data_IF_501324815037
#
_entry.id   IF_501324815037
#
_cell.length_a   1.000
_cell.length_b   1.000
_cell.length_c   1.000
_cell.angle_alpha   90.00
_cell.angle_beta   90.00
_cell.angle_gamma   90.00
#
_symmetry.space_group_name_H-M   'P 1'
#
loop_
_entity.id
_entity.type
_entity.pdbx_description
1 polymer ?
#
# COMPACT_ATOMS: atom_id res chain seq x y z
N UNK A 1 16.99 28.31 56.24
CA UNK A 1 16.48 27.40 56.20
C UNK A 1 15.49 28.02 54.95
N UNK A 2 14.86 29.29 54.80
CA UNK A 2 13.72 29.66 53.75
C UNK A 2 14.33 29.08 51.63
N UNK A 3 15.09 28.81 51.44
CA UNK A 3 15.52 28.89 50.20
C UNK A 3 15.62 27.51 50.11
N UNK A 4 16.13 26.52 50.88
CA UNK A 4 16.05 24.87 50.90
C UNK A 4 14.47 24.61 50.74
N UNK A 5 13.56 25.16 51.27
CA UNK A 5 12.15 24.70 51.56
C UNK A 5 11.44 24.83 49.84
N UNK A 6 11.80 26.18 49.25
CA UNK A 6 11.41 26.49 47.75
C UNK A 6 11.68 25.50 46.72
N UNK A 7 13.07 25.23 46.95
CA UNK A 7 13.83 24.04 46.41
C UNK A 7 13.33 23.20 45.81
N UNK A 8 12.83 22.14 47.03
CA UNK A 8 12.08 20.94 47.50
C UNK A 8 10.58 20.92 47.03
N UNK A 9 9.96 22.18 47.06
CA UNK A 9 9.01 22.32 46.51
C UNK A 9 8.84 22.56 45.35
N UNK A 10 9.70 23.20 44.32
CA UNK A 10 9.93 22.81 43.24
C UNK A 10 10.25 21.75 42.74
N UNK A 11 10.87 20.98 43.32
CA UNK A 11 11.58 19.52 43.09
C UNK A 11 10.39 17.99 42.95
N UNK A 12 9.95 18.71 43.74
CA UNK A 12 8.16 17.96 43.87
C UNK A 12 7.37 18.24 42.99
N UNK A 13 7.38 19.40 42.53
CA UNK A 13 6.57 20.19 41.84
C UNK A 13 7.03 19.50 40.17
N UNK A 14 8.14 19.66 39.86
CA UNK A 14 8.51 19.09 39.01
C UNK A 14 8.35 17.31 38.81
N UNK A 15 8.51 16.84 39.38
CA UNK A 15 8.22 15.37 39.83
C UNK A 15 7.07 15.22 39.49
N UNK A 16 6.12 15.85 39.92
CA UNK A 16 4.44 15.48 39.31
C UNK A 16 4.36 15.57 37.74
N UNK A 17 5.04 16.58 36.84
CA UNK A 17 5.18 16.10 35.99
C UNK A 17 5.91 15.65 34.84
N UNK A 18 6.36 14.51 35.58
CA UNK A 18 7.36 12.99 34.82
C UNK A 18 6.11 11.58 35.40
N UNK A 19 5.27 12.07 35.81
CA UNK A 19 4.36 10.67 35.54
C UNK A 19 3.60 10.86 33.83
N UNK A 20 3.94 10.77 33.09
CA UNK A 20 2.67 10.75 31.66
C UNK A 20 3.26 9.33 31.08
N UNK A 21 3.13 8.04 31.61
CA UNK A 21 2.83 6.91 31.25
C UNK A 21 1.25 6.77 31.65
N UNK A 22 0.01 6.93 30.70
CA UNK A 22 -0.77 6.09 30.89
C UNK A 22 -0.69 4.67 30.76
N UNK A 23 -0.44 3.96 32.61
CA UNK A 23 -0.79 2.69 32.35
C UNK A 23 -2.59 2.67 31.94
N UNK A 24 -2.78 2.29 30.83
CA UNK A 24 -3.88 2.48 30.57
C UNK A 24 -4.14 0.70 30.77
N UNK A 25 -4.93 0.49 31.82
CA UNK A 25 -5.35 -0.52 32.21
C UNK A 25 -6.97 -0.46 31.60
N UNK A 26 -7.10 -1.11 30.87
CA UNK A 26 -8.18 -1.26 29.74
C UNK A 26 -8.00 -1.46 28.14
N UNK A 27 -8.55 -2.70 27.56
CA UNK A 27 -7.93 -3.16 26.42
C UNK A 27 -6.81 -3.60 25.62
N UNK A 28 -5.78 -4.10 25.81
CA UNK A 28 -4.62 -4.46 24.64
C UNK A 28 -4.92 -4.30 23.49
N UNK A 29 -4.68 -3.72 22.80
CA UNK A 29 -5.09 -3.45 21.39
C UNK A 29 -4.80 -5.23 20.63
N UNK A 30 -5.49 -5.43 19.88
CA UNK A 30 -5.46 -7.09 19.60
C UNK A 30 -4.05 -6.85 18.45
N UNK A 31 -3.30 -7.81 18.59
CA UNK A 31 -2.03 -7.84 17.54
C UNK A 31 -2.13 -7.81 16.13
N UNK A 32 -3.06 -6.57 15.30
CA UNK A 32 -3.75 -5.95 14.59
C UNK A 32 -2.43 -6.01 13.65
N UNK A 33 -1.87 -6.39 12.29
CA UNK A 33 -1.21 -6.43 10.99
C UNK A 33 -1.88 -5.37 10.08
N UNK A 34 -1.10 -4.46 9.58
CA UNK A 34 -1.64 -3.68 8.83
C UNK A 34 -0.59 -3.75 7.17
N UNK A 35 -1.35 -4.53 6.51
CA UNK A 35 -0.54 -5.40 5.19
C UNK A 35 -1.27 -5.12 3.50
N UNK A 36 -0.54 -4.59 2.33
CA UNK A 36 -0.80 -4.97 1.38
C UNK A 36 -1.30 -6.74 1.05
N UNK A 37 -2.61 -7.06 0.64
CA UNK A 37 -2.99 -8.24 0.45
C UNK A 37 -3.11 -8.23 -0.72
N UNK A 38 -4.18 -9.68 -1.77
CA UNK A 38 -4.75 -10.50 -2.49
C UNK A 38 -6.37 -10.43 -1.64
N UNK A 39 -7.06 -10.12 -1.50
CA UNK A 39 -8.88 -10.43 -1.04
C UNK A 39 -9.07 -11.45 -2.43
N UNK A 40 -9.76 -12.71 -1.67
CA UNK A 40 -10.41 -13.55 -2.70
C UNK A 40 -11.72 -14.25 -2.33
N UNK A 41 -12.87 -13.91 -2.93
CA UNK A 41 -14.13 -14.06 -2.34
C UNK A 41 -14.61 -15.77 -3.12
N UNK A 42 -15.62 -16.10 -2.14
CA UNK A 42 -16.19 -17.41 -2.77
C UNK A 42 -16.97 -17.09 -3.66
N UNK A 43 -17.75 -18.22 -4.18
CA UNK A 43 -19.11 -18.06 -5.04
C UNK A 43 -20.10 -17.56 -4.60
N UNK A 44 -19.77 -17.10 -3.17
CA UNK A 44 -21.44 -16.17 -2.91
C UNK A 44 -20.49 -14.36 -2.59
N UNK A 45 -19.42 -14.43 -3.34
CA UNK A 45 -18.70 -13.02 -2.87
C UNK A 45 -18.46 -12.51 -1.58
N UNK A 46 -18.56 -13.38 -0.66
CA UNK A 46 -18.03 -12.92 0.20
C UNK A 46 -16.31 -13.49 0.40
N UNK A 47 -15.82 -12.94 1.16
CA UNK A 47 -14.58 -12.77 1.88
C UNK A 47 -14.09 -14.16 1.65
N UNK A 48 -13.05 -15.07 1.33
CA UNK A 48 -12.96 -16.84 2.36
C UNK A 48 -11.60 -16.38 2.33
N UNK A 49 -10.46 -16.10 1.65
CA UNK A 49 -9.03 -15.73 1.82
C UNK A 49 -8.57 -14.60 1.71
N UNK A 50 -7.64 -14.36 2.53
CA UNK A 50 -6.34 -13.21 2.32
C UNK A 50 -4.84 -13.84 1.79
N UNK A 51 -4.10 -13.09 0.80
CA UNK A 51 -3.01 -13.61 0.60
C UNK A 51 -1.93 -12.95 0.74
N UNK A 52 -0.96 -13.02 1.53
CA UNK A 52 -0.04 -11.87 1.40
C UNK A 52 0.72 -11.86 0.29
N UNK A 53 2.01 -10.67 0.27
CA UNK A 53 2.91 -10.64 -0.68
C UNK A 53 3.92 -11.93 -0.77
N UNK A 54 3.97 -12.78 0.34
CA UNK A 54 4.79 -14.14 0.21
C UNK A 54 3.93 -15.11 -0.16
N UNK A 55 2.68 -14.81 -0.73
CA UNK A 55 2.28 -16.75 -0.77
C UNK A 55 1.42 -17.18 0.34
N UNK A 56 1.86 -16.59 1.63
CA UNK A 56 0.77 -17.42 2.65
C UNK A 56 -0.54 -17.05 2.59
N UNK A 57 -1.20 -18.23 2.35
CA UNK A 57 -2.81 -18.00 2.42
C UNK A 57 -3.78 -18.08 3.99
N UNK A 58 -4.51 -16.97 3.89
CA UNK A 58 -5.05 -16.88 5.51
C UNK A 58 -6.27 -16.78 5.26
N UNK A 59 -7.17 -18.21 5.82
CA UNK A 59 -8.77 -18.35 5.87
C UNK A 59 -9.28 -17.06 6.75
N UNK A 60 -10.41 -16.42 5.76
CA UNK A 60 -11.09 -16.06 6.38
C UNK A 60 -12.37 -16.01 7.54
N UNK A 61 -11.76 -16.39 8.86
CA UNK A 61 -12.83 -16.55 9.76
C UNK A 61 -14.17 -15.61 10.28
N UNK A 62 -13.57 -14.21 10.08
CA UNK A 62 -14.81 -13.23 10.06
C UNK A 62 -14.10 -12.15 9.59
N UNK A 63 -15.10 -11.63 8.69
CA UNK A 63 -14.93 -9.89 8.10
C UNK A 63 -15.91 -8.86 8.38
N UNK A 64 -15.32 -8.35 9.31
CA UNK A 64 -16.10 -7.56 10.32
C UNK A 64 -16.47 -6.12 9.34
N UNK A 65 -16.02 -6.05 8.55
CA UNK A 65 -15.98 -5.05 7.16
C UNK A 65 -17.17 -5.39 6.33
N UNK A 66 -17.64 -6.76 6.37
CA UNK A 66 -18.47 -7.38 5.18
C UNK A 66 -18.53 -6.68 4.13
N UNK A 67 -17.29 -6.65 3.27
CA UNK A 67 -16.61 -6.77 1.98
C UNK A 67 -17.44 -7.95 1.06
N UNK A 68 -18.08 -7.31 0.29
CA UNK A 68 -18.36 -8.17 -1.23
C UNK A 68 -17.69 -7.75 -2.49
N UNK A 69 -17.07 -9.09 -2.97
CA UNK A 69 -16.51 -8.92 -4.10
C UNK A 69 -17.29 -9.52 -5.21
N UNK A 70 -16.74 -9.57 -6.66
CA UNK A 70 -17.35 -10.80 -7.39
C UNK A 70 -17.55 -11.81 -7.46
N UNK A 71 -18.28 -12.49 -7.21
CA UNK A 71 -18.03 -14.19 -6.70
C UNK A 71 -16.90 -14.35 -7.76
N UNK A 72 -16.11 -15.35 -7.14
CA UNK A 72 -15.12 -16.18 -7.38
C UNK A 72 -13.86 -15.13 -7.71
N UNK A 73 -14.44 -13.80 -7.31
CA UNK A 73 -13.13 -12.51 -7.89
C UNK A 73 -11.98 -12.39 -6.99
N UNK A 74 -11.20 -11.41 -7.22
CA UNK A 74 -10.39 -10.73 -6.58
C UNK A 74 -10.08 -9.54 -6.63
N UNK A 75 -9.72 -9.02 -5.07
CA UNK A 75 -9.00 -7.37 -4.92
C UNK A 75 -8.16 -7.14 -4.84
N UNK A 76 -6.66 -6.02 -5.20
CA UNK A 76 -6.28 -5.70 -3.84
C UNK A 76 -6.02 -4.96 -3.03
N UNK A 77 -6.01 -4.92 -1.59
CA UNK A 77 -6.50 -4.39 -0.99
C UNK A 77 -5.14 -4.21 0.23
N UNK A 78 -5.86 -2.81 1.16
CA UNK A 78 -4.62 -2.68 2.28
C UNK A 78 -5.32 -3.46 3.27
N UNK A 79 -5.11 -4.34 4.75
CA UNK A 79 -6.62 -4.85 5.56
C UNK A 79 -5.67 -4.51 6.54
N UNK A 80 -6.23 -4.37 8.02
CA UNK A 80 -6.18 -4.38 8.88
C UNK A 80 -6.72 -5.50 9.47
N UNK A 81 -6.14 -6.12 9.92
CA UNK A 81 -6.42 -8.07 10.74
C UNK A 81 -5.36 -8.34 11.43
N UNK A 82 -5.92 -9.85 11.98
CA UNK A 82 -5.76 -10.34 13.05
C UNK A 82 -5.50 -11.87 12.83
N UNK A 83 -4.79 -12.60 13.50
CA UNK A 83 -4.38 -13.94 12.99
C UNK A 83 -5.07 -14.45 14.53
N UNK A 84 -5.78 -15.09 14.05
CA UNK A 84 -6.44 -15.48 15.23
C UNK A 84 -6.28 -17.18 15.99
N UNK A 85 -6.13 -17.87 14.74
CA UNK A 85 -5.95 -19.52 15.35
C UNK A 85 -4.70 -19.96 14.49
N UNK A 86 -3.84 -20.45 14.57
CA UNK A 86 -2.78 -21.10 13.33
C UNK A 86 -2.57 -22.90 13.52
N UNK A 87 -3.82 -23.38 13.88
CA UNK A 87 -4.24 -24.92 14.44
C UNK A 87 -3.60 -25.40 13.01
N UNK A 88 -2.91 -26.53 13.01
CA UNK A 88 -3.13 -27.07 11.67
C UNK A 88 -2.48 -26.75 10.25
N UNK A 89 -1.35 -26.02 10.74
CA UNK A 89 -1.05 -25.12 9.48
C UNK A 89 -1.82 -24.08 8.56
N UNK A 90 -2.58 -24.00 9.63
CA UNK A 90 -3.60 -22.86 8.52
C UNK A 90 -3.68 -21.93 9.37
N UNK A 91 -3.97 -21.04 9.16
CA UNK A 91 -4.10 -19.22 9.60
C UNK A 91 -5.65 -18.90 9.07
N UNK A 92 -6.19 -18.87 10.26
CA UNK A 92 -7.22 -17.89 10.59
C UNK A 92 -7.41 -16.50 10.85
N UNK A 93 -7.89 -15.88 10.04
CA UNK A 93 -8.03 -14.51 10.46
C UNK A 93 -9.03 -13.46 10.28
N UNK A 94 -8.87 -12.56 11.48
CA UNK A 94 -10.44 -11.88 11.77
C UNK A 94 -9.74 -10.30 10.72
N UNK A 95 -10.69 -9.56 9.77
CA UNK A 95 -11.10 -8.66 8.94
C UNK A 95 -11.30 -7.28 10.31
N UNK A 96 -10.40 -6.16 10.52
CA UNK A 96 -11.41 -5.11 10.63
C UNK A 96 -11.62 -3.80 10.03
N UNK A 97 -10.37 -3.94 9.33
CA UNK A 97 -10.81 -2.60 8.02
C UNK A 97 -10.05 -3.44 6.76
N UNK A 98 -10.72 -3.05 5.67
CA UNK A 98 -10.11 -2.96 4.09
C UNK A 98 -10.24 -2.15 3.39
N UNK A 99 -9.22 -1.57 2.78
CA UNK A 99 -9.74 -0.63 1.62
C UNK A 99 -8.87 -1.42 0.43
N UNK A 100 -9.13 -1.09 -0.84
CA UNK A 100 -8.85 -1.24 -2.00
C UNK A 100 -7.90 -0.57 -2.77
N UNK A 101 -6.90 -1.53 -3.29
CA UNK A 101 -6.11 -0.27 -3.92
C UNK A 101 -6.08 0.30 -4.89
N UNK A 102 -5.79 1.36 -5.39
CA UNK A 102 -5.69 1.58 -6.79
C UNK A 102 -4.38 0.88 -8.05
N UNK A 103 -5.64 -0.21 -8.54
CA UNK A 103 -4.51 -1.43 -8.80
C UNK A 103 -5.21 -1.65 -10.69
N UNK A 104 -5.57 -0.65 -11.75
CA UNK A 104 -5.23 -0.73 -12.95
C UNK A 104 -4.45 -1.65 -13.43
N UNK A 105 -4.23 -2.19 -14.62
CA UNK A 105 -3.22 -2.85 -15.52
C UNK A 105 -2.51 -1.04 -16.15
N UNK A 106 -1.29 -1.04 -16.24
CA UNK A 106 -0.86 -0.49 -16.86
C UNK A 106 -1.44 -0.33 -18.21
N UNK A 107 -1.70 0.90 -18.90
CA UNK A 107 -2.04 1.34 -20.53
C UNK A 107 -0.79 2.42 -21.26
N UNK A 108 -0.34 2.17 -22.73
CA UNK A 108 -0.03 3.27 -23.24
C UNK A 108 -0.40 4.61 -22.93
N UNK A 109 0.32 5.76 -23.27
CA UNK A 109 -0.41 7.29 -22.91
C UNK A 109 -1.34 7.49 -23.87
N UNK A 110 -1.57 6.63 -25.33
CA UNK A 110 -2.34 6.67 -26.25
C UNK A 110 -3.56 6.65 -25.69
N UNK A 111 -3.54 5.71 -24.93
CA UNK A 111 -5.44 5.68 -24.03
C UNK A 111 -5.81 6.76 -23.02
N UNK A 112 -5.28 7.87 -22.90
CA UNK A 112 -5.37 8.94 -22.28
C UNK A 112 -5.90 10.13 -23.04
N UNK A 113 -6.81 10.20 -23.18
CA UNK A 113 -7.41 10.65 -24.54
C UNK A 113 -7.76 12.37 -23.95
N UNK A 114 -7.62 12.49 -22.54
CA UNK A 114 -7.81 13.94 -22.38
C UNK A 114 -6.17 14.50 -22.16
N UNK A 115 -5.41 13.72 -22.47
CA UNK A 115 -4.18 13.81 -22.13
C UNK A 115 -3.09 13.43 -20.90
N UNK A 116 -2.24 13.45 -20.35
CA UNK A 116 -1.42 12.99 -19.90
C UNK A 116 -1.96 13.61 -18.38
N UNK A 117 -1.82 13.52 -17.29
CA UNK A 117 -1.89 13.86 -15.57
C UNK A 117 -0.97 13.79 -14.70
N UNK A 118 -0.30 14.24 -14.69
CA UNK A 118 1.01 13.96 -13.73
C UNK A 118 1.30 14.67 -11.95
N UNK A 119 0.18 15.06 -12.15
CA UNK A 119 0.13 15.93 -10.40
C UNK A 119 0.90 14.94 -9.76
N UNK A 120 2.08 15.70 -8.74
CA UNK A 120 2.57 15.62 -7.95
C UNK A 120 2.08 14.89 -6.58
N UNK A 121 3.47 13.62 -6.07
CA UNK A 121 3.14 13.11 -5.03
C UNK A 121 4.38 12.84 -4.30
N UNK A 122 4.40 12.44 -2.68
CA UNK A 122 5.90 12.20 -2.60
C UNK A 122 5.37 10.48 -2.23
N UNK A 123 6.60 9.93 -1.82
CA UNK A 123 5.97 8.34 -2.00
C UNK A 123 7.04 8.17 -0.34
N UNK A 124 6.13 7.48 0.31
CA UNK A 124 6.45 6.87 1.53
C UNK A 124 6.83 6.14 1.52
N UNK A 125 5.97 4.92 1.25
CA UNK A 125 7.17 3.47 0.69
C UNK A 125 6.61 2.86 -0.76
N UNK A 126 7.90 2.07 -1.02
CA UNK A 126 8.04 1.27 -2.50
C UNK A 126 8.19 0.02 -2.24
N UNK A 127 7.47 -1.14 -2.82
CA UNK A 127 8.77 -1.92 -2.62
C UNK A 127 7.80 -3.49 -4.02
N UNK A 128 8.53 -4.50 -3.96
CA UNK A 128 7.82 -5.27 -5.10
C UNK A 128 7.58 -6.30 -3.92
N UNK A 129 5.75 -7.01 -4.41
CA UNK A 129 5.41 -7.65 -3.34
C UNK A 129 4.56 -8.71 -4.22
N UNK A 130 4.76 -9.96 -4.21
CA UNK A 130 4.07 -11.32 -5.45
C UNK A 130 4.13 -10.42 -6.85
N UNK A 131 3.22 -10.67 -7.71
CA UNK A 131 3.19 -9.96 -8.85
C UNK A 131 3.00 -8.28 -9.00
N UNK A 132 2.96 -7.22 -7.96
CA UNK A 132 2.71 -6.28 -7.80
C UNK A 132 3.84 -5.32 -7.08
N UNK A 133 3.76 -4.19 -7.87
CA UNK A 133 4.84 -2.87 -7.60
C UNK A 133 4.25 -2.26 -6.58
N UNK A 134 3.95 -2.21 -5.38
CA UNK A 134 3.35 -1.87 -4.48
C UNK A 134 3.47 -0.41 -3.62
N UNK A 135 2.98 1.00 -3.81
CA UNK A 135 3.41 2.02 -2.87
C UNK A 135 2.17 2.29 -1.57
N UNK A 136 2.85 3.02 -1.03
CA UNK A 136 2.24 4.21 -0.32
C UNK A 136 2.85 5.33 -0.47
N UNK A 137 1.89 6.10 -0.98
CA UNK A 137 2.06 7.77 -1.56
C UNK A 137 1.24 8.38 -0.46
N UNK A 138 2.06 10.01 -0.40
CA UNK A 138 1.67 11.04 0.52
C UNK A 138 0.80 12.24 -0.58
N UNK A 139 0.01 12.05 -0.44
CA UNK A 139 -1.17 13.12 -1.36
C UNK A 139 -1.57 14.65 -0.58
N UNK A 140 -1.43 15.68 -1.51
CA UNK A 140 -2.46 16.89 -0.74
C UNK A 140 -3.60 17.10 -1.26
N UNK A 141 -4.75 16.72 -0.46
CA UNK A 141 -5.97 16.42 -0.89
C UNK A 141 -7.21 17.59 -0.15
N UNK A 142 -7.95 18.20 -0.38
CA UNK A 142 -8.82 18.20 -0.01
C UNK A 142 -10.30 17.83 0.28
N UNK A 143 -11.42 17.78 -1.13
CA UNK A 143 -12.28 17.39 -1.75
C UNK A 143 -12.53 16.88 -2.39
N UNK A 144 -11.44 16.94 -3.31
CA UNK A 144 -11.65 16.54 -4.77
C UNK A 144 -11.66 15.23 -5.29
N UNK A 145 -12.18 14.29 -5.77
CA UNK A 145 -11.36 12.84 -6.18
C UNK A 145 -10.34 13.22 -6.91
N UNK A 146 -9.19 12.47 -6.43
CA UNK A 146 -7.97 12.01 -7.30
C UNK A 146 -8.14 10.61 -8.29
N UNK A 147 -7.39 10.42 -9.09
CA UNK A 147 -7.49 9.60 -10.05
C UNK A 147 -6.29 8.82 -10.47
N UNK A 148 -5.59 7.89 -10.17
CA UNK A 148 -4.55 6.69 -10.35
C UNK A 148 -4.43 6.27 -11.42
N UNK A 149 -3.72 5.81 -12.19
CA UNK A 149 -3.33 5.12 -13.09
C UNK A 149 -1.44 4.87 -13.16
N UNK A 150 -1.54 4.00 -14.33
CA UNK A 150 -0.06 4.00 -14.75
C UNK A 150 -0.06 3.67 -16.33
N UNK A 151 1.11 4.26 -16.44
CA UNK A 151 1.00 4.63 -17.90
C UNK A 151 2.64 3.43 -18.36
N UNK A 152 2.51 2.72 -19.44
CA UNK A 152 3.30 2.27 -19.96
C UNK A 152 4.38 3.20 -21.18
N UNK A 153 5.40 3.65 -20.32
CA UNK A 153 6.06 4.58 -21.51
C UNK A 153 6.77 3.34 -22.30
N UNK A 154 6.97 2.74 -22.12
CA UNK A 154 8.14 1.46 -23.03
C UNK A 154 8.06 0.17 -22.16
N UNK A 155 8.02 -0.87 -23.10
CA UNK A 155 8.64 -2.27 -22.90
C UNK A 155 9.58 -2.77 -24.62
N UNK A 156 11.12 -2.88 -23.84
CA UNK A 156 12.24 -2.99 -24.73
C UNK A 156 12.52 -4.55 -24.12
N UNK A 157 12.50 -5.56 -25.39
CA UNK A 157 13.06 -6.33 -25.08
C UNK A 157 14.72 -6.44 -26.02
N UNK A 158 15.60 -6.73 -24.92
CA UNK A 158 17.35 -6.34 -25.30
C UNK A 158 17.22 -8.22 -25.97
N UNK A 159 17.90 -7.59 -27.65
CA UNK A 159 17.94 -8.89 -28.26
C UNK A 159 18.96 -9.84 -28.05
N UNK A 160 20.07 -9.37 -27.19
CA UNK A 160 21.30 -10.25 -26.90
C UNK A 160 21.07 -11.09 -25.89
N UNK A 161 21.01 -10.42 -24.33
CA UNK A 161 20.30 -10.73 -23.46
C UNK A 161 19.02 -11.55 -23.16
N UNK A 162 17.81 -11.23 -23.94
CA UNK A 162 16.30 -11.37 -23.74
C UNK A 162 16.20 -10.50 -22.63
N UNK A 163 16.07 -10.12 -21.67
CA UNK A 163 16.26 -8.95 -20.54
C UNK A 163 15.09 -8.06 -21.23
N UNK A 164 13.80 -8.43 -20.32
CA UNK A 164 12.68 -7.18 -20.69
C UNK A 164 12.98 -5.92 -19.86
N UNK A 165 13.10 -5.00 -20.38
CA UNK A 165 13.34 -3.19 -19.75
C UNK A 165 11.54 -2.54 -20.08
N UNK A 166 11.00 -2.69 -19.02
CA UNK A 166 9.73 -2.03 -18.64
C UNK A 166 9.92 -0.47 -18.07
N UNK A 167 9.47 0.68 -18.77
CA UNK A 167 9.30 1.57 -17.94
C UNK A 167 8.27 2.04 -17.86
N UNK A 168 7.36 2.77 -16.45
CA UNK A 168 6.46 3.04 -16.14
C UNK A 168 6.47 4.15 -15.13
N UNK A 169 5.13 5.26 -15.39
CA UNK A 169 5.04 6.62 -14.46
C UNK A 169 3.96 6.05 -14.36
N UNK A 170 3.77 7.29 -13.06
CA UNK A 170 2.40 7.08 -12.44
C UNK A 170 1.56 8.35 -13.12
N UNK A 171 0.33 8.06 -13.47
CA UNK A 171 -0.45 8.65 -14.01
C UNK A 171 -1.60 9.18 -12.69
N UNK A 172 -1.82 10.64 -12.17
CA UNK A 172 -2.10 11.16 -11.13
C UNK A 172 -2.98 12.69 -11.63
N UNK A 173 -3.96 12.23 -11.39
CA UNK A 173 -5.04 13.48 -11.66
C UNK A 173 -5.64 13.57 -10.84
N UNK A 174 -5.20 14.99 -10.08
CA UNK A 174 -5.70 15.58 -8.54
C UNK A 174 -7.42 16.31 -9.29
N UNK A 175 -7.66 16.22 -10.17
CA UNK A 175 -9.32 17.19 -10.40
C UNK A 175 -8.93 18.31 -10.08
N UNK A 176 -7.35 19.01 -9.96
CA UNK A 176 -7.87 20.70 -9.56
C UNK A 176 -7.92 20.57 -7.95
N UNK A 177 -7.40 19.84 -7.15
CA UNK A 177 -8.02 19.85 -5.34
C UNK A 177 -6.99 20.75 -5.21
N UNK A 178 -7.37 21.39 -4.55
CA UNK A 178 -6.71 22.01 -3.17
C UNK A 178 -5.28 21.54 -2.60
N UNK A 179 -4.40 21.85 -2.67
CA UNK A 179 -3.38 21.14 -2.18
C UNK A 179 -3.31 21.57 -0.37
N UNK A 180 -3.78 20.98 0.38
CA UNK A 180 -4.34 21.24 1.76
C UNK A 180 -3.93 20.05 3.08
N UNK A 181 -4.48 19.47 2.74
CA UNK A 181 -4.30 18.15 4.07
C UNK A 181 -2.95 17.21 3.17
N UNK A 182 -2.12 16.54 4.29
CA UNK A 182 -1.69 15.26 3.67
C UNK A 182 -2.46 14.03 3.88
N UNK A 183 -3.12 13.28 2.82
CA UNK A 183 -3.33 12.33 2.98
C UNK A 183 -2.72 10.60 2.41
N UNK A 184 -2.99 9.62 2.73
CA UNK A 184 -1.92 8.45 1.94
C UNK A 184 -2.90 8.02 0.81
N UNK A 185 -2.36 7.55 -0.09
CA UNK A 185 -3.16 6.80 -1.04
C UNK A 185 -2.29 5.66 -1.13
N UNK A 186 -3.04 4.50 -1.24
CA UNK A 186 -2.78 2.99 -1.84
C UNK A 186 -2.93 2.47 -3.10
N UNK A 187 -1.28 2.16 -3.71
CA UNK A 187 -1.43 2.14 -5.14
C UNK A 187 -0.67 0.84 -5.23
N UNK A 188 -1.25 -0.18 -6.11
CA UNK A 188 -0.48 -1.59 -6.85
C UNK A 188 -0.34 -1.10 -8.22
N UNK A 189 0.87 -1.80 -8.77
CA UNK A 189 0.79 -1.77 -9.74
C UNK A 189 1.01 -2.91 -10.34
N UNK A 190 -0.07 -3.87 -11.04
CA UNK A 190 0.12 -5.66 -11.25
C UNK A 190 0.70 -5.45 -12.69
N UNK A 191 2.10 -6.03 -12.29
CA UNK A 191 3.05 -6.43 -13.27
C UNK A 191 2.91 -7.68 -14.17
N UNK A 192 2.08 -9.27 -14.26
CA UNK A 192 2.08 -10.29 -14.75
C UNK A 192 2.03 -10.14 -15.87
N UNK A 193 1.52 -9.03 -16.65
CA UNK A 193 1.27 -8.20 -18.18
C UNK A 193 3.10 -9.16 -18.71
N UNK A 194 4.01 -8.14 -17.99
CA UNK A 194 5.59 -8.36 -17.87
C UNK A 194 6.20 -9.46 -17.14
N UNK A 195 5.60 -10.59 -17.02
CA UNK A 195 6.38 -11.80 -16.73
C UNK A 195 6.90 -12.57 -17.79
N UNK A 196 8.00 -12.18 -17.87
CA UNK A 196 9.10 -13.08 -18.68
C UNK A 196 8.57 -14.36 -19.19
N UNK A 197 8.30 -14.72 -20.32
CA UNK A 197 8.57 -16.12 -20.30
C UNK A 197 9.97 -16.59 -20.54
N UNK A 198 10.95 -15.87 -20.30
CA UNK A 198 12.58 -16.51 -20.12
C UNK A 198 12.72 -16.24 -18.91
N UNK A 199 13.86 -17.26 -18.50
CA UNK A 199 14.62 -17.07 -17.36
C UNK A 199 14.89 -16.12 -16.83
N UNK A 200 15.01 -14.97 -17.45
CA UNK A 200 15.59 -13.65 -17.19
C UNK A 200 14.74 -12.65 -16.46
N UNK A 201 14.61 -12.46 -14.95
CA UNK A 201 13.95 -11.02 -14.55
C UNK A 201 13.55 -10.07 -15.82
N UNK A 202 12.64 -9.27 -15.21
CA UNK A 202 12.25 -7.82 -15.81
C UNK A 202 12.51 -7.08 -14.83
N UNK A 203 13.31 -5.61 -15.59
CA UNK A 203 13.73 -4.50 -14.82
C UNK A 203 12.79 -4.00 -15.19
N UNK A 204 11.93 -3.04 -14.04
CA UNK A 204 10.85 -2.24 -13.99
C UNK A 204 11.77 -1.02 -13.45
N UNK A 205 11.45 -0.10 -14.47
CA UNK A 205 11.67 1.46 -13.72
C UNK A 205 10.44 2.01 -13.67
N UNK A 206 9.65 2.61 -12.29
CA UNK A 206 8.90 3.38 -12.17
C UNK A 206 9.12 4.81 -11.99
N UNK A 207 8.69 5.78 -12.35
CA UNK A 207 8.74 7.21 -12.44
C UNK A 207 7.49 7.76 -11.87
N UNK A 208 7.75 8.98 -11.44
CA UNK A 208 6.67 9.81 -10.69
C UNK A 208 6.63 11.33 -10.52
N UNK A 209 6.23 12.11 -10.59
CA UNK A 209 6.31 13.51 -9.90
C UNK A 209 5.72 13.75 -8.70
N UNK A 210 7.31 14.66 -8.13
CA UNK A 210 7.39 15.25 -6.63
C UNK A 210 6.98 16.26 -6.50
N UNK A 211 6.25 16.52 -5.16
CA UNK A 211 6.02 18.47 -5.08
C UNK A 211 7.23 19.08 -4.90
N UNK A 212 8.46 18.35 -4.65
CA UNK A 212 9.84 19.36 -5.12
C UNK A 212 9.91 19.67 -6.46
N UNK A 213 9.15 19.14 -7.42
CA UNK A 213 9.27 19.57 -8.78
C UNK A 213 10.31 18.75 -9.64
N UNK A 214 10.69 17.59 -8.79
CA UNK A 214 11.74 16.84 -9.25
C UNK A 214 10.65 14.90 -10.30
N UNK A 215 11.28 14.34 -11.26
CA UNK A 215 10.63 13.30 -11.30
C UNK A 215 12.00 12.43 -10.92
N UNK A 216 11.11 11.22 -10.15
CA UNK A 216 11.82 10.58 -9.30
C UNK A 216 11.39 9.02 -9.37
N UNK A 217 12.39 8.63 -9.88
CA UNK A 217 12.42 7.19 -10.91
C UNK A 217 13.12 5.72 -10.08
N UNK A 218 12.50 4.33 -9.46
CA UNK A 218 12.67 3.70 -8.85
C UNK A 218 13.37 2.21 -9.99
N UNK A 219 14.42 1.27 -9.84
CA UNK A 219 14.42 0.55 -10.33
C UNK A 219 14.11 -0.72 -9.45
N UNK A 220 13.61 -2.02 -9.97
CA UNK A 220 12.92 -3.12 -9.82
C UNK A 220 13.58 -3.84 -10.33
N UNK A 221 14.25 -5.32 -10.01
CA UNK A 221 14.17 -6.51 -10.88
C UNK A 221 12.82 -6.97 -10.10
N UNK A 222 11.58 -7.92 -11.43
CA UNK A 222 10.55 -8.49 -11.28
C UNK A 222 10.91 -9.84 -11.75
N UNK A 223 10.71 -10.65 -10.67
CA UNK A 223 10.69 -12.27 -10.73
C UNK A 223 9.05 -12.68 -10.69
N UNK A 224 8.29 -12.85 -12.01
CA UNK A 224 7.25 -13.83 -11.69
C UNK A 224 7.18 -14.57 -10.43
N UNK A 225 5.80 -14.64 -9.51
CA UNK A 225 5.79 -15.03 -8.41
C UNK A 225 4.97 -16.76 -9.19
N UNK A 226 5.56 -17.51 -8.81
CA UNK A 226 5.31 -19.10 -9.16
C UNK A 226 3.31 -19.16 -8.29
#
# INVERSE_FOLDING_TARGET
MRIWVLHIARLVLLSAFLISCNEEEGASYPPVKLEFLTAEAGADGTLQTLVTDKGERLVVAEDRTRTELFPNGSSRVVSNYEVISSAGGQKEVRIYALANTVSPAPVPAAEFGNGLKLDPVDVLSIWMGRDFLNMTLSIKAQSEKHRFHFIEESVVRDAVTGRLTVRLMLYHDNGGDMEAYTKRAYVSVPLGRYAASAAEPAMIYFSLHTYDGKVKTYQFEYVPSH
#
